data_IF_874367407839
#
_entry.id   IF_874367407839
#
_cell.length_a   1.000
_cell.length_b   1.000
_cell.length_c   1.000
_cell.angle_alpha   90.00
_cell.angle_beta   90.00
_cell.angle_gamma   90.00
#
_symmetry.space_group_name_H-M   'P 1'
#
loop_
_entity.id
_entity.type
_entity.pdbx_description
1 polymer ?
#
# COMPACT_ATOMS: atom_id res chain seq x y z
N UNK A 1 -4.48 6.46 -34.99
CA UNK A 1 -3.93 5.79 -33.47
C UNK A 1 -3.58 6.76 -32.41
N UNK A 2 -3.99 7.19 -31.65
CA UNK A 2 -3.27 7.60 -30.86
C UNK A 2 -1.43 7.37 -30.41
N UNK A 3 -0.46 7.99 -30.38
CA UNK A 3 0.90 7.13 -29.44
C UNK A 3 1.08 7.79 -28.27
N UNK A 4 1.75 7.05 -27.45
CA UNK A 4 2.25 7.39 -26.42
C UNK A 4 3.30 6.58 -25.67
N UNK A 5 4.10 6.60 -24.70
CA UNK A 5 5.32 6.01 -24.35
C UNK A 5 4.95 4.81 -23.40
N UNK A 6 3.97 5.15 -22.59
CA UNK A 6 3.24 4.01 -21.39
C UNK A 6 2.16 4.70 -21.15
N UNK A 7 1.67 3.20 -21.42
CA UNK A 7 0.11 2.88 -21.35
C UNK A 7 0.12 1.96 -19.58
N UNK A 8 -0.87 2.88 -18.73
CA UNK A 8 -1.06 2.02 -17.11
C UNK A 8 -2.32 1.44 -17.62
N UNK A 9 -2.97 0.61 -17.09
CA UNK A 9 -3.95 -0.38 -17.31
C UNK A 9 -4.72 -0.17 -15.96
N UNK A 10 -5.77 0.34 -15.33
CA UNK A 10 -6.14 0.56 -13.92
C UNK A 10 -5.61 2.12 -12.99
N UNK A 11 -6.69 2.78 -13.12
CA UNK A 11 -6.25 3.55 -12.25
C UNK A 11 -7.00 3.82 -10.88
N UNK A 12 -6.49 2.67 -10.13
CA UNK A 12 -6.57 2.32 -8.58
C UNK A 12 -5.39 2.56 -8.36
N UNK A 13 -5.07 2.65 -6.96
CA UNK A 13 -3.95 3.20 -5.82
C UNK A 13 -2.54 3.15 -6.82
N UNK A 14 -2.48 1.97 -7.51
CA UNK A 14 -1.25 1.62 -7.99
C UNK A 14 -0.92 2.12 -8.63
N UNK A 15 -1.72 2.26 -9.99
CA UNK A 15 -1.58 2.82 -11.37
C UNK A 15 -1.41 4.29 -10.93
N UNK A 16 -2.72 4.80 -10.16
CA UNK A 16 -2.34 6.39 -9.95
C UNK A 16 -0.99 6.73 -9.44
N UNK A 17 -0.25 6.31 -8.31
CA UNK A 17 0.92 6.40 -8.03
C UNK A 17 2.05 6.34 -8.99
N UNK A 18 2.30 5.28 -9.81
CA UNK A 18 2.80 4.98 -10.35
C UNK A 18 2.88 6.38 -11.86
N UNK A 19 1.73 6.62 -12.46
CA UNK A 19 1.17 7.93 -13.29
C UNK A 19 1.90 9.05 -12.67
N UNK A 20 1.60 9.55 -11.31
CA UNK A 20 2.14 10.50 -10.72
C UNK A 20 3.89 10.46 -10.86
N UNK A 21 4.41 9.91 -10.18
CA UNK A 21 5.93 8.99 -10.11
C UNK A 21 6.24 9.51 -12.14
N UNK A 22 5.43 8.78 -12.80
CA UNK A 22 5.87 8.85 -14.30
C UNK A 22 5.64 10.57 -14.89
N UNK A 23 4.66 10.80 -14.34
CA UNK A 23 4.73 12.51 -14.70
C UNK A 23 6.11 13.58 -14.49
N UNK A 24 6.47 12.59 -13.44
CA UNK A 24 7.96 13.69 -13.44
C UNK A 24 8.98 13.61 -14.27
N UNK A 25 8.57 13.26 -15.21
CA UNK A 25 9.74 12.63 -16.97
C UNK A 25 9.01 13.00 -17.95
N UNK A 26 10.10 14.11 -19.13
CA UNK A 26 9.68 13.99 -20.33
C UNK A 26 9.09 12.83 -20.93
N UNK A 27 8.03 12.32 -20.48
CA UNK A 27 7.63 11.02 -21.08
C UNK A 27 5.53 11.44 -21.50
N UNK A 28 5.22 10.88 -22.07
CA UNK A 28 3.07 10.94 -22.51
C UNK A 28 3.46 9.32 -21.73
N UNK A 29 2.32 9.76 -20.89
CA UNK A 29 1.76 8.52 -20.60
C UNK A 29 0.08 8.79 -20.37
N UNK A 30 -0.93 7.65 -20.66
CA UNK A 30 -2.14 7.56 -20.65
C UNK A 30 -2.26 6.11 -19.51
N UNK A 31 -3.39 6.61 -18.95
CA UNK A 31 -4.07 5.73 -17.92
C UNK A 31 -5.66 5.60 -18.46
N UNK A 32 -6.11 4.48 -18.68
CA UNK A 32 -6.72 4.04 -18.80
C UNK A 32 -7.69 2.96 -17.93
N UNK A 33 -8.88 3.09 -17.37
CA UNK A 33 -9.93 2.55 -16.74
C UNK A 33 -11.24 2.22 -17.27
N UNK A 34 -11.88 0.47 -17.36
CA UNK A 34 -12.86 0.83 -17.43
C UNK A 34 -14.13 1.15 -16.66
N UNK A 35 -13.98 1.80 -15.31
CA UNK A 35 -14.76 2.23 -14.53
C UNK A 35 -14.75 3.68 -14.49
N UNK A 36 -16.27 4.64 -14.19
CA UNK A 36 -16.43 6.05 -14.70
C UNK A 36 -15.37 7.21 -13.82
N UNK A 37 -14.72 6.29 -12.68
CA UNK A 37 -14.18 6.80 -11.64
C UNK A 37 -12.99 6.63 -11.22
N UNK A 38 -11.97 7.44 -10.77
CA UNK A 38 -10.68 6.40 -10.04
C UNK A 38 -11.12 5.62 -8.72
N UNK A 39 -9.98 4.62 -8.87
CA UNK A 39 -9.96 3.56 -7.35
C UNK A 39 -11.67 3.23 -7.19
N UNK A 40 -12.14 2.23 -8.55
CA UNK A 40 -13.54 2.45 -8.14
C UNK A 40 -13.66 0.56 -7.84
N UNK A 41 -12.43 -0.10 -7.62
CA UNK A 41 -12.77 -1.55 -6.87
C UNK A 41 -11.77 -1.43 -4.98
N UNK A 42 -10.92 -2.38 -4.73
CA UNK A 42 -10.27 -2.39 -3.67
C UNK A 42 -9.34 -1.20 -3.31
N UNK A 43 -9.10 -0.10 -3.99
CA UNK A 43 -8.36 1.08 -3.75
C UNK A 43 -9.49 1.98 -2.75
N UNK A 44 -10.68 1.51 -2.99
CA UNK A 44 -11.37 2.44 -1.86
C UNK A 44 -12.44 1.53 -0.96
N UNK A 45 -12.49 0.25 -0.79
CA UNK A 45 -12.94 -0.93 -0.27
C UNK A 45 -11.58 -1.72 0.64
N UNK A 46 -11.05 -0.89 1.17
CA UNK A 46 -10.33 -1.41 2.60
C UNK A 46 -9.89 -0.47 4.09
N UNK A 47 -9.22 -1.33 4.75
CA UNK A 47 -9.26 -0.71 5.63
C UNK A 47 -8.49 0.63 6.39
N UNK A 48 -8.06 1.20 5.42
CA UNK A 48 -7.69 2.20 5.73
C UNK A 48 -6.52 2.56 6.44
N UNK A 49 -5.70 1.22 6.86
CA UNK A 49 -4.96 1.33 7.33
C UNK A 49 -3.59 1.41 6.26
N UNK A 50 -2.51 2.47 6.92
CA UNK A 50 -0.77 2.39 6.34
C UNK A 50 -0.11 1.31 7.39
N UNK A 51 0.50 0.39 7.16
CA UNK A 51 0.34 -0.92 7.63
C UNK A 51 2.03 -0.70 7.51
N UNK A 52 3.07 -0.65 8.93
CA UNK A 52 4.18 -0.79 9.11
C UNK A 52 4.80 -1.66 8.68
N UNK A 53 4.39 -3.22 8.47
CA UNK A 53 4.96 -4.28 7.88
C UNK A 53 5.33 -5.03 9.04
N UNK A 54 4.84 -5.02 10.11
CA UNK A 54 5.61 -5.55 11.47
C UNK A 54 4.69 -6.75 11.45
N UNK A 55 3.32 -7.50 10.88
CA UNK A 55 3.31 -8.55 10.97
C UNK A 55 3.03 -9.33 9.36
N UNK A 56 4.01 -8.86 8.14
CA UNK A 56 4.29 -9.29 7.18
C UNK A 56 4.95 -10.74 7.27
N UNK A 57 5.30 -11.29 6.61
CA UNK A 57 6.15 -12.55 6.19
C UNK A 57 7.51 -11.72 6.13
N UNK A 58 8.67 -12.50 6.96
CA UNK A 58 9.89 -11.84 6.92
C UNK A 58 10.23 -12.75 5.69
N UNK A 59 11.37 -11.20 5.05
CA UNK A 59 11.70 -11.56 3.55
C UNK A 59 11.43 -11.70 2.42
N UNK A 60 9.86 -11.55 2.33
CA UNK A 60 9.18 -11.45 1.00
C UNK A 60 8.92 -9.97 0.50
N UNK A 61 8.56 -10.12 -0.59
CA UNK A 61 8.65 -8.57 -1.54
C UNK A 61 7.50 -7.77 -0.47
N UNK A 62 6.55 -8.09 -0.31
CA UNK A 62 5.38 -7.71 0.60
C UNK A 62 6.12 -6.73 1.53
N UNK A 63 6.82 -7.77 2.87
CA UNK A 63 7.58 -6.73 3.59
C UNK A 63 8.53 -5.58 3.60
N UNK A 64 9.31 -6.05 2.39
CA UNK A 64 9.96 -4.71 2.26
C UNK A 64 9.64 -3.76 1.86
N UNK A 65 8.47 -4.07 0.82
CA UNK A 65 7.65 -2.84 0.04
C UNK A 65 7.13 -1.93 1.26
N UNK A 66 5.87 -2.84 2.24
CA UNK A 66 5.51 -2.29 3.14
C UNK A 66 6.39 -1.38 4.25
N UNK A 67 7.63 -2.20 4.51
CA UNK A 67 8.78 -1.39 5.58
C UNK A 67 9.24 0.16 4.74
N UNK A 68 9.08 -0.10 3.73
CA UNK A 68 10.00 0.96 2.61
C UNK A 68 8.77 1.54 2.71
N UNK A 69 7.69 1.65 2.07
CA UNK A 69 6.31 2.65 1.68
C UNK A 69 6.15 3.32 3.09
N UNK A 70 5.77 3.09 4.61
CA UNK A 70 5.58 3.42 5.37
C UNK A 70 5.84 4.99 6.01
N UNK A 71 7.21 5.06 6.20
CA UNK A 71 7.64 6.52 5.84
C UNK A 71 6.96 7.58 5.22
N UNK A 72 7.03 7.08 3.61
CA UNK A 72 7.08 8.20 2.53
C UNK A 72 5.81 8.55 2.77
N UNK A 73 5.11 8.42 3.65
CA UNK A 73 3.14 8.61 3.33
C UNK A 73 3.24 10.09 4.18
N UNK A 74 4.19 10.50 5.52
CA UNK A 74 4.24 11.51 6.07
C UNK A 74 4.44 12.53 4.55
N UNK A 75 5.47 12.44 3.59
CA UNK A 75 5.97 13.22 2.95
C UNK A 75 4.03 13.66 1.57
N UNK A 76 4.26 12.28 1.41
CA UNK A 76 3.01 11.70 0.11
C UNK A 76 1.51 12.94 0.70
N UNK A 77 1.31 12.76 1.68
CA UNK A 77 -0.01 13.45 2.29
C UNK A 77 0.27 14.88 2.68
N UNK A 78 1.63 15.08 2.80
CA UNK A 78 1.54 16.47 2.93
C UNK A 78 1.60 17.52 1.63
N UNK A 79 2.70 16.53 0.63
CA UNK A 79 1.91 17.62 -0.78
C UNK A 79 1.13 17.05 -1.22
N UNK A 80 0.30 16.38 -1.14
CA UNK A 80 -1.18 16.04 -1.40
C UNK A 80 -2.37 17.00 -1.14
N UNK A 81 -2.24 17.27 0.08
CA UNK A 81 -3.16 17.82 1.41
C UNK A 81 -4.29 16.41 1.37
N UNK A 82 -4.34 15.28 1.40
CA UNK A 82 -4.53 13.80 1.77
C UNK A 82 -4.67 13.73 3.54
N UNK A 83 -6.13 13.72 4.15
CA UNK A 83 -6.22 13.08 5.35
C UNK A 83 -5.10 12.11 5.79
N UNK A 84 -4.35 12.03 6.89
CA UNK A 84 -3.64 11.07 7.03
C UNK A 84 -3.46 11.81 8.76
N UNK A 85 -3.27 10.39 9.70
CA UNK A 85 -2.91 10.60 11.02
C UNK A 85 -2.35 9.40 11.87
N UNK A 86 -1.09 9.56 11.85
CA UNK A 86 -0.43 8.81 13.16
C UNK A 86 -0.67 8.39 14.53
N UNK A 87 -1.72 7.26 13.82
CA UNK A 87 -2.40 6.95 15.54
C UNK A 87 -1.98 5.70 16.41
N UNK A 88 -1.34 5.48 16.03
CA UNK A 88 -0.69 3.68 16.26
C UNK A 88 -1.46 2.74 16.32
N UNK A 89 -1.48 1.57 16.31
CA UNK A 89 -2.82 0.30 16.65
C UNK A 89 -1.87 -0.47 17.56
N UNK A 90 -2.86 -0.88 18.57
CA UNK A 90 -2.91 -1.93 19.46
C UNK A 90 -3.50 -3.50 19.05
N UNK A 91 -2.28 -4.55 19.57
CA UNK A 91 -2.66 -5.60 19.15
C UNK A 91 -2.88 -6.13 20.46
N UNK A 92 -4.19 -6.36 21.09
CA UNK A 92 -4.96 -7.06 22.62
C UNK A 92 -4.68 -8.37 22.43
N UNK A 93 -4.07 -9.16 23.86
CA UNK A 93 -4.33 -10.44 23.89
C UNK A 93 -5.70 -10.55 24.94
N UNK A 94 -6.56 -11.40 24.52
CA UNK A 94 -7.67 -11.91 25.51
C UNK A 94 -7.44 -12.86 26.19
N UNK A 95 -6.70 -13.92 25.35
CA UNK A 95 -6.56 -15.25 26.11
C UNK A 95 -4.52 -15.36 26.35
N UNK A 96 -4.93 -16.87 27.26
CA UNK A 96 -3.76 -16.90 27.95
C UNK A 96 -2.65 -17.11 26.25
N UNK A 97 -3.05 -17.83 25.48
CA UNK A 97 -2.81 -18.59 24.87
C UNK A 97 -1.74 -17.41 22.90
N UNK A 98 -3.08 -16.19 22.99
CA UNK A 98 -2.91 -15.08 22.46
C UNK A 98 -1.96 -14.36 22.70
N UNK A 99 -1.73 -14.33 24.59
CA UNK A 99 -0.52 -13.52 25.27
C UNK A 99 0.89 -14.32 24.83
N UNK A 100 0.91 -15.51 25.22
CA UNK A 100 2.03 -16.65 24.95
C UNK A 100 2.50 -16.12 23.40
N UNK A 101 1.93 -15.85 22.43
CA UNK A 101 2.10 -15.62 21.22
C UNK A 101 2.86 -14.01 20.76
N UNK A 102 2.48 -13.08 21.53
CA UNK A 102 2.68 -11.70 21.63
C UNK A 102 4.12 -11.70 20.92
N UNK A 103 5.59 -12.85 22.05
CA UNK A 103 6.78 -11.98 22.16
C UNK A 103 6.97 -13.14 20.50
N UNK A 104 6.72 -13.92 20.09
CA UNK A 104 6.90 -13.84 18.74
C UNK A 104 6.61 -13.25 17.73
N UNK A 105 5.56 -12.34 17.93
CA UNK A 105 4.91 -10.96 17.07
C UNK A 105 5.92 -10.57 16.85
N UNK A 106 6.16 -9.86 18.34
CA UNK A 106 7.47 -8.92 17.93
C UNK A 106 8.77 -9.23 17.75
N UNK A 107 9.07 -10.22 17.90
CA UNK A 107 10.45 -10.75 16.71
C UNK A 107 10.29 -10.75 15.30
N UNK A 108 9.26 -11.06 15.12
CA UNK A 108 8.68 -10.89 13.85
C UNK A 108 8.64 -9.82 13.27
N UNK A 109 7.96 -8.95 13.46
CA UNK A 109 8.45 -7.62 13.22
C UNK A 109 9.82 -6.88 13.42
N UNK A 110 10.70 -7.35 14.35
CA UNK A 110 12.16 -7.14 14.58
C UNK A 110 12.91 -7.79 13.38
N UNK A 111 12.66 -8.92 12.70
CA UNK A 111 13.02 -9.73 11.30
C UNK A 111 12.52 -8.78 10.28
N UNK A 112 11.78 -7.73 10.45
CA UNK A 112 11.20 -7.18 8.98
C UNK A 112 11.36 -5.46 9.51
N UNK A 113 12.35 -5.10 10.37
CA UNK A 113 13.17 -4.35 10.45
C UNK A 113 11.76 -3.04 11.47
N UNK A 114 10.70 -3.47 11.82
CA UNK A 114 10.37 -2.60 12.63
C UNK A 114 10.09 -2.72 13.73
N UNK A 115 11.59 -2.05 14.61
CA UNK A 115 12.12 -2.14 16.01
C UNK A 115 10.97 -1.12 17.42
N UNK A 116 10.15 -0.80 16.89
CA UNK A 116 9.68 0.00 17.75
C UNK A 116 8.03 -0.38 18.46
N UNK A 117 8.12 -1.63 18.19
CA UNK A 117 6.87 -2.23 18.45
C UNK A 117 6.84 -2.43 19.92
N UNK A 118 6.01 -2.42 20.93
CA UNK A 118 6.15 -1.96 22.46
C UNK A 118 5.38 -3.10 23.02
N UNK A 119 5.80 -3.74 23.98
CA UNK A 119 4.38 -4.63 24.65
C UNK A 119 3.99 -3.69 26.17
N UNK A 120 3.10 -3.82 26.21
CA UNK A 120 2.32 -3.11 26.51
C UNK A 120 1.18 -3.77 28.35
N UNK A 121 1.22 -3.41 29.14
CA UNK A 121 0.66 -4.30 30.21
C UNK A 121 -1.04 -3.80 29.77
N UNK A 122 -1.79 -4.78 30.51
CA UNK A 122 -3.25 -4.48 30.58
C UNK A 122 -3.80 -2.90 31.00
N UNK A 123 -3.69 -2.94 32.21
CA UNK A 123 -3.58 -1.07 32.59
C UNK A 123 -3.27 -0.04 31.71
N UNK A 124 -2.17 -0.30 30.95
CA UNK A 124 -1.50 0.69 29.73
C UNK A 124 -2.28 0.33 28.89
N UNK A 125 -2.94 -0.35 28.10
CA UNK A 125 -3.85 -0.57 27.37
C UNK A 125 -5.10 0.13 27.66
N UNK A 126 -5.61 -0.23 28.44
CA UNK A 126 -6.91 0.08 29.46
C UNK A 126 -7.07 1.75 29.06
N UNK A 127 -5.83 2.27 29.55
CA UNK A 127 -5.74 3.75 29.26
C UNK A 127 -5.58 4.37 28.02
N UNK A 128 -4.94 3.51 27.30
CA UNK A 128 -4.71 4.31 25.90
C UNK A 128 -6.31 3.76 25.11
N UNK A 129 -6.93 3.00 25.31
CA UNK A 129 -7.96 2.43 25.18
C UNK A 129 -9.21 2.19 26.10
N UNK A 130 -9.90 2.79 26.27
CA UNK A 130 -10.58 2.59 27.75
C UNK A 130 -12.19 1.93 27.25
N UNK A 131 -12.14 1.85 26.60
CA UNK A 131 -13.19 0.53 25.29
C UNK A 131 -12.68 -0.72 25.02
N UNK A 132 -11.65 -1.07 25.17
CA UNK A 132 -11.34 -2.52 25.24
C UNK A 132 -11.81 -3.32 26.25
N UNK A 133 -11.70 -4.50 25.95
CA UNK A 133 -12.56 -5.75 26.71
C UNK A 133 -11.73 -5.59 28.25
N UNK A 134 -12.09 -5.87 29.54
CA UNK A 134 -11.72 -5.61 30.47
C UNK A 134 -10.88 -6.90 30.60
N UNK A 135 -10.87 -8.19 30.04
CA UNK A 135 -10.40 -9.44 30.29
C UNK A 135 -9.45 -9.16 29.45
N UNK A 136 -8.66 -8.14 28.88
CA UNK A 136 -7.56 -7.81 28.49
C UNK A 136 -6.06 -8.17 28.94
N UNK A 137 -5.29 -8.74 28.35
CA UNK A 137 -3.99 -9.74 29.78
C UNK A 137 -2.81 -8.85 29.62
N UNK A 138 -2.52 -8.44 27.88
CA UNK A 138 -1.48 -7.32 27.93
C UNK A 138 -1.51 -7.16 25.83
N UNK A 139 -1.22 -6.39 25.31
CA UNK A 139 -0.77 -6.53 24.02
C UNK A 139 0.64 -5.86 23.63
N UNK A 140 0.35 -5.50 22.28
CA UNK A 140 1.51 -5.06 21.51
C UNK A 140 0.86 -3.37 20.94
N UNK A 141 1.66 -2.34 21.19
CA UNK A 141 1.59 -1.15 20.68
C UNK A 141 2.69 -1.19 19.12
N UNK A 142 2.07 -0.30 18.36
CA UNK A 142 2.64 -0.17 16.66
C UNK A 142 2.59 0.95 16.95
N UNK A 143 3.48 2.05 16.89
CA UNK A 143 3.71 3.75 17.12
C UNK A 143 3.21 3.53 15.56
N UNK A 144 3.30 3.33 14.90
CA UNK A 144 3.51 3.62 12.96
C UNK A 144 2.83 3.33 12.21
N UNK A 145 2.04 2.50 12.86
CA UNK A 145 0.35 2.26 12.25
C UNK A 145 -0.36 3.46 11.97
N UNK A 146 -1.33 4.19 11.03
CA UNK A 146 -1.46 5.07 10.24
C UNK A 146 -2.67 4.71 9.90
N UNK A 147 -4.02 5.76 9.78
CA UNK A 147 -5.11 5.77 8.82
C UNK A 147 -5.04 7.13 8.04
N UNK A 148 -5.52 6.61 6.69
CA UNK A 148 -5.76 7.83 5.30
C UNK A 148 -6.89 7.66 4.98
N UNK A 149 -7.47 8.72 4.20
CA UNK A 149 -8.58 8.42 3.48
C UNK A 149 -8.32 7.86 2.10
N UNK A 150 -8.31 6.56 1.71
CA UNK A 150 -8.07 6.25 0.80
C UNK A 150 -9.08 6.65 -0.32
N UNK A 151 -10.36 7.27 -0.48
CA UNK A 151 -10.84 8.14 -1.53
C UNK A 151 -10.11 9.08 -2.22
N UNK A 152 -9.77 10.17 -1.05
CA UNK A 152 -9.05 11.55 -1.15
C UNK A 152 -7.48 11.03 -2.22
N UNK A 153 -7.17 10.16 -1.33
CA UNK A 153 -5.03 9.06 -1.39
C UNK A 153 -5.64 8.80 -3.26
N UNK A 154 -6.47 8.20 -3.53
CA UNK A 154 -6.61 7.93 -5.29
C UNK A 154 -7.02 8.72 -6.13
N UNK A 155 -8.08 9.97 -5.41
CA UNK A 155 -7.79 11.15 -6.57
C UNK A 155 -6.86 12.01 -6.28
N UNK A 156 -6.50 12.68 -5.19
CA UNK A 156 -5.25 13.04 -5.32
C UNK A 156 -3.97 13.03 -6.46
N UNK A 157 -3.91 11.36 -6.03
CA UNK A 157 -2.44 10.72 -7.00
C UNK A 157 -2.55 11.10 -8.49
N UNK A 158 -4.33 11.01 -8.96
CA UNK A 158 -4.43 10.97 -9.94
C UNK A 158 -4.74 12.39 -10.60
N UNK A 159 -5.33 13.39 -9.49
CA UNK A 159 -5.45 14.95 -10.21
C UNK A 159 -4.32 15.61 -10.26
N UNK A 160 -3.11 14.80 -9.30
CA UNK A 160 -1.49 15.52 -9.43
C UNK A 160 -1.42 15.12 -11.15
N UNK A 161 -0.95 13.69 -10.78
CA UNK A 161 -1.12 13.36 -12.12
C UNK A 161 -1.64 14.13 -13.42
N UNK A 162 -2.52 14.53 -13.65
CA UNK A 162 -3.21 15.37 -14.94
C UNK A 162 -2.78 16.73 -14.82
N UNK A 163 -2.52 16.95 -13.68
CA UNK A 163 -1.64 18.50 -13.15
C UNK A 163 -0.70 18.49 -14.21
N UNK A 164 -0.11 17.60 -13.61
CA UNK A 164 1.63 17.40 -15.09
C UNK A 164 1.62 16.58 -16.37
N UNK A 165 0.29 16.55 -16.70
CA UNK A 165 0.50 16.20 -18.71
C UNK A 165 -0.38 14.72 -18.27
N UNK A 166 -0.21 13.73 -17.42
CA UNK A 166 -0.87 12.58 -17.79
C UNK A 166 -2.09 12.42 -18.42
N UNK A 167 -2.77 11.86 -18.98
CA UNK A 167 -4.15 11.57 -19.47
C UNK A 167 -5.01 10.38 -19.10
N UNK A 168 -6.19 10.92 -18.45
CA UNK A 168 -7.11 9.42 -17.60
C UNK A 168 -8.11 9.38 -18.76
N UNK A 169 -7.95 7.91 -19.42
CA UNK A 169 -9.35 7.61 -20.23
C UNK A 169 -9.90 6.39 -19.21
N UNK A 170 -10.72 7.15 -18.92
CA UNK A 170 -12.09 6.07 -17.97
C UNK A 170 -12.86 5.66 -19.19
N UNK A 171 -13.94 5.01 -18.27
CA UNK A 171 -14.98 4.32 -19.48
C UNK A 171 -14.22 2.99 -20.54
N UNK A 172 -13.35 3.40 -20.49
CA UNK A 172 -12.30 2.61 -21.42
C UNK A 172 -11.54 1.47 -21.42
N UNK A 173 -12.60 -0.15 -21.41
CA UNK A 173 -12.09 -1.12 -21.50
C UNK A 173 -11.12 -1.54 -22.37
N UNK A 174 -9.71 -2.19 -21.84
CA UNK A 174 -8.47 -3.11 -22.87
C UNK A 174 -9.17 -4.52 -22.86
N UNK A 175 -8.96 -4.59 -24.33
CA UNK A 175 -9.85 -5.81 -24.45
C UNK A 175 -8.23 -6.97 -24.97
N UNK A 176 -7.39 -6.20 -25.53
CA UNK A 176 -6.81 -7.34 -25.51
C UNK A 176 -5.12 -6.59 -25.35
N UNK A 177 -3.67 -7.27 -25.28
CA UNK A 177 -2.62 -6.82 -26.03
C UNK A 177 -1.80 -7.65 -27.11
N UNK A 178 -1.33 -6.74 -27.82
CA UNK A 178 -0.25 -7.33 -28.90
C UNK A 178 1.12 -7.23 -28.55
N UNK A 179 1.42 -7.93 -27.24
CA UNK A 179 2.71 -8.32 -27.09
C UNK A 179 4.02 -8.25 -28.29
N UNK A 180 3.44 -9.33 -29.27
CA UNK A 180 4.64 -9.48 -30.40
C UNK A 180 5.26 -8.17 -31.17
N UNK A 181 4.44 -6.86 -30.87
CA UNK A 181 4.56 -5.47 -32.01
C UNK A 181 5.30 -4.78 -30.77
N UNK A 182 5.27 -4.75 -29.27
CA UNK A 182 6.39 -4.08 -28.32
C UNK A 182 7.36 -4.90 -27.69
N UNK A 183 8.37 -5.37 -28.33
CA UNK A 183 9.18 -6.02 -26.80
C UNK A 183 9.32 -5.42 -25.68
N UNK A 184 9.42 -6.45 -25.74
CA UNK A 184 9.48 -6.25 -23.69
C UNK A 184 10.47 -6.65 -23.17
N UNK A 185 11.13 -6.29 -22.39
CA UNK A 185 12.75 -6.54 -21.20
C UNK A 185 12.13 -8.19 -20.95
N UNK A 186 11.23 -8.51 -20.39
CA UNK A 186 10.41 -10.06 -19.75
C UNK A 186 10.43 -10.50 -20.99
N UNK A 187 10.24 -10.57 -22.16
CA UNK A 187 10.41 -11.53 -23.66
C UNK A 187 11.58 -12.68 -23.51
N UNK A 188 12.96 -11.49 -23.38
CA UNK A 188 14.22 -12.13 -23.31
C UNK A 188 14.26 -13.43 -21.83
N UNK A 189 13.67 -12.77 -20.62
CA UNK A 189 14.10 -13.61 -19.97
C UNK A 189 13.38 -15.31 -19.75
N UNK A 190 11.94 -15.02 -20.12
CA UNK A 190 11.39 -15.66 -20.33
C UNK A 190 12.07 -17.49 -21.50
N UNK A 191 12.35 -16.87 -22.78
CA UNK A 191 13.46 -17.26 -23.67
C UNK A 191 14.11 -18.17 -22.96
N UNK A 192 14.33 -17.56 -21.28
CA UNK A 192 15.91 -18.51 -21.04
C UNK A 192 15.59 -18.86 -19.68
N UNK A 193 14.64 -19.78 -19.60
CA UNK A 193 14.27 -20.76 -18.40
C UNK A 193 14.04 -22.01 -19.55
N UNK A 194 14.66 -22.86 -19.05
CA UNK A 194 14.95 -24.26 -19.24
C UNK A 194 13.40 -24.88 -18.67
N UNK A 195 13.09 -25.50 -20.12
CA UNK A 195 12.20 -26.57 -19.71
C UNK A 195 12.29 -27.07 -18.82
N UNK A 196 12.02 -27.05 -17.86
CA UNK A 196 11.96 -28.28 -16.64
C UNK A 196 10.78 -29.51 -17.54
N UNK A 197 11.98 -30.76 -17.57
CA UNK A 197 11.67 -32.15 -17.70
C UNK A 197 10.91 -32.98 -16.83
#
# INVERSE_FOLDING_TARGET
MKKTDVVIVGAGAVGCAVARELSKYEISVIVVDQNEDVGGDASKSNSAIIHTGYDAAPGTLESQLVVAANPMYDKITEDLDVPFARIGAVLPAITEEQYEQLPGIQEKAFRNHVYDVEFKTREELLEMEPNLNPEVKGGLYIPRESIIDPFILVQAYAENACANGVEFQLETQVTGCLLYTSPSPRDATLSRMPSSA
#
